data_IF_096322746743
#
_entry.id   IF_096322746743
#
_cell.length_a   1.000
_cell.length_b   1.000
_cell.length_c   1.000
_cell.angle_alpha   90.00
_cell.angle_beta   90.00
_cell.angle_gamma   90.00
#
_symmetry.space_group_name_H-M   'P 1'
#
loop_
_entity.id
_entity.type
_entity.pdbx_description
1 polymer ?
#
# COMPACT_ATOMS: atom_id res chain seq x y z
N UNK A 1 -2.70 2.27 14.66
CA UNK A 1 -2.40 2.42 12.91
C UNK A 1 -1.14 2.23 12.43
N UNK A 2 -0.63 1.41 12.54
CA UNK A 2 -0.11 1.16 11.56
C UNK A 2 -0.47 0.82 10.20
N UNK A 3 -0.99 -0.79 10.01
CA UNK A 3 -1.34 -1.39 8.51
C UNK A 3 -2.49 -0.76 7.84
N UNK A 4 -3.99 -0.17 8.43
CA UNK A 4 -4.80 0.37 7.84
C UNK A 4 -4.20 1.96 7.48
N UNK A 5 -3.73 2.31 7.78
CA UNK A 5 -3.01 4.04 7.84
C UNK A 5 -2.62 3.77 6.27
N UNK A 6 -1.42 2.78 6.58
CA UNK A 6 -0.63 2.51 5.34
C UNK A 6 -1.28 2.23 3.89
N UNK A 7 -2.73 1.39 4.21
CA UNK A 7 -3.01 1.36 3.76
C UNK A 7 -4.01 2.22 3.20
N UNK A 8 -4.82 3.21 3.43
CA UNK A 8 -4.95 4.23 3.24
C UNK A 8 -4.41 5.31 2.53
N UNK A 9 -2.87 5.28 2.80
CA UNK A 9 -2.08 6.46 2.22
C UNK A 9 -1.45 5.78 0.87
N UNK A 10 -1.04 4.28 1.22
CA UNK A 10 -1.21 3.07 -0.36
C UNK A 10 -2.41 3.45 -1.46
N UNK A 11 -3.43 3.65 -0.81
CA UNK A 11 -4.72 3.59 -2.18
C UNK A 11 -4.62 4.66 -2.55
N UNK A 12 -4.85 6.29 -1.66
CA UNK A 12 -4.72 7.21 -2.14
C UNK A 12 -3.40 7.58 -3.02
N UNK A 13 -2.79 7.40 -2.52
CA UNK A 13 -1.30 7.14 -3.85
C UNK A 13 -1.14 7.06 -4.96
N UNK A 14 -1.59 5.76 -4.83
CA UNK A 14 -2.29 4.90 -6.33
C UNK A 14 -3.31 5.66 -7.08
N UNK A 15 -4.29 6.07 -6.83
CA UNK A 15 -5.48 6.52 -7.18
C UNK A 15 -4.77 8.24 -7.55
N UNK A 16 -4.05 8.67 -7.54
CA UNK A 16 -3.67 10.33 -7.42
C UNK A 16 -2.60 9.82 -8.38
N UNK A 17 -1.69 9.00 -8.71
CA UNK A 17 -0.68 8.06 -9.53
C UNK A 17 -1.46 8.21 -10.63
N UNK A 18 -3.01 7.14 -10.66
CA UNK A 18 -2.98 6.83 -11.62
C UNK A 18 -3.89 7.85 -12.29
N UNK A 19 -4.96 9.02 -11.61
CA UNK A 19 -5.17 10.34 -12.46
C UNK A 19 -4.17 11.56 -12.75
N UNK A 20 -2.43 11.22 -12.37
CA UNK A 20 -1.61 12.12 -13.08
C UNK A 20 -0.99 11.18 -14.72
N UNK A 21 -1.24 9.82 -14.41
CA UNK A 21 -1.08 9.12 -15.76
C UNK A 21 -1.90 9.62 -17.07
N UNK A 22 -3.54 9.56 -16.32
CA UNK A 22 -4.11 10.05 -17.16
C UNK A 22 -4.15 11.19 -18.03
N UNK A 23 -4.13 12.45 -17.09
CA UNK A 23 -4.23 13.69 -17.31
C UNK A 23 -2.88 13.71 -18.11
N UNK A 24 -1.69 13.11 -18.03
CA UNK A 24 -0.24 13.10 -18.76
C UNK A 24 -0.54 12.64 -20.22
N UNK A 25 -1.12 11.29 -20.30
CA UNK A 25 -1.62 11.03 -21.77
C UNK A 25 -2.46 11.94 -21.95
N UNK A 26 -3.54 12.66 -21.68
CA UNK A 26 -4.40 13.43 -22.36
C UNK A 26 -3.70 14.61 -23.07
N UNK A 27 -2.55 15.15 -22.13
CA UNK A 27 -1.90 16.43 -22.53
C UNK A 27 -0.93 16.46 -23.06
N UNK A 28 -0.12 14.88 -23.38
CA UNK A 28 0.85 14.75 -23.76
C UNK A 28 2.66 14.91 -23.07
N UNK A 29 2.40 14.91 -21.85
CA UNK A 29 3.23 15.03 -20.72
C UNK A 29 3.58 13.79 -20.00
N UNK A 30 5.24 13.93 -20.83
CA UNK A 30 5.46 12.60 -20.41
C UNK A 30 6.06 12.91 -18.82
N UNK A 31 6.24 13.99 -18.43
CA UNK A 31 6.54 14.21 -16.88
C UNK A 31 5.61 13.86 -16.22
N UNK A 32 4.43 13.95 -16.13
CA UNK A 32 3.21 13.91 -15.31
C UNK A 32 3.13 12.36 -15.62
N UNK A 33 3.13 11.75 -16.84
CA UNK A 33 3.55 10.40 -16.54
C UNK A 33 4.08 9.58 -15.85
N UNK A 34 5.33 9.76 -15.96
CA UNK A 34 6.16 9.25 -14.98
C UNK A 34 6.10 9.47 -13.43
N UNK A 35 5.81 10.77 -13.15
CA UNK A 35 5.16 11.16 -11.72
C UNK A 35 4.21 10.34 -10.97
N UNK A 36 3.82 9.74 -12.07
CA UNK A 36 1.68 9.34 -11.64
C UNK A 36 2.22 7.28 -11.38
N UNK A 37 3.01 7.47 -12.72
CA UNK A 37 3.93 5.72 -12.34
C UNK A 37 4.38 5.77 -11.02
N UNK A 38 5.35 5.90 -10.66
CA UNK A 38 6.20 6.42 -9.51
C UNK A 38 4.78 6.82 -8.16
N UNK A 39 4.13 7.59 -8.06
CA UNK A 39 3.49 7.56 -6.89
C UNK A 39 2.25 6.13 -7.07
N UNK A 40 2.05 6.02 -8.09
CA UNK A 40 1.51 4.84 -8.12
C UNK A 40 1.87 3.51 -7.74
N UNK A 41 3.41 3.20 -7.95
CA UNK A 41 4.22 2.42 -7.20
C UNK A 41 4.44 2.35 -5.84
N UNK A 42 4.65 3.75 -5.36
CA UNK A 42 4.71 3.90 -3.52
C UNK A 42 3.65 3.82 -3.06
N UNK A 43 2.54 3.90 -4.06
CA UNK A 43 1.35 3.50 -3.48
C UNK A 43 0.83 1.85 -3.50
N UNK A 44 1.08 1.29 -4.01
CA UNK A 44 1.31 -0.18 -4.08
C UNK A 44 2.04 -0.86 -2.84
N UNK A 45 3.36 -0.18 -3.10
CA UNK A 45 4.42 -0.51 -1.66
C UNK A 45 3.85 -0.02 -0.11
N UNK A 46 3.31 1.01 -0.33
CA UNK A 46 2.53 0.96 0.72
C UNK A 46 1.87 0.30 1.56
N UNK A 47 0.37 0.14 0.69
CA UNK A 47 -0.35 -1.37 0.71
C UNK A 47 0.39 -2.51 0.86
N UNK A 48 1.19 -2.99 0.20
CA UNK A 48 2.08 -3.96 0.78
C UNK A 48 2.70 -4.21 2.11
N UNK A 49 3.11 -3.03 2.73
CA UNK A 49 3.80 -2.93 3.77
C UNK A 49 2.35 -3.11 4.51
N UNK A 50 1.43 -2.14 4.58
CA UNK A 50 -0.09 -2.93 5.22
C UNK A 50 -0.60 -4.17 5.43
N UNK A 51 -0.18 -4.93 4.55
CA UNK A 51 -0.66 -6.28 4.63
C UNK A 51 0.00 -7.05 5.20
N UNK A 52 1.58 -6.60 4.79
CA UNK A 52 2.31 -7.82 5.56
C UNK A 52 2.58 -7.67 6.95
N UNK A 53 2.13 -6.10 8.10
CA UNK A 53 2.22 -5.80 9.10
C UNK A 53 0.98 -6.49 9.79
N UNK A 54 -0.18 -6.81 9.02
CA UNK A 54 -1.52 -7.09 9.21
C UNK A 54 -1.25 -8.83 9.62
N UNK A 55 -1.02 -9.58 8.62
CA UNK A 55 -0.16 -10.77 8.48
C UNK A 55 1.17 -10.88 9.48
N UNK A 56 1.87 -10.23 9.79
CA UNK A 56 2.72 -10.67 10.52
C UNK A 56 1.91 -10.35 12.18
N UNK A 57 1.22 -9.71 12.51
CA UNK A 57 0.21 -9.46 13.38
C UNK A 57 -0.31 -11.10 13.81
N UNK A 58 -1.20 -11.14 12.87
CA UNK A 58 -1.77 -12.57 12.71
C UNK A 58 -0.99 -13.62 12.92
N UNK A 59 0.14 -13.71 12.31
CA UNK A 59 0.81 -14.78 12.84
C UNK A 59 1.35 -14.67 14.35
N UNK A 60 1.85 -13.78 14.70
CA UNK A 60 2.11 -13.59 16.19
C UNK A 60 0.89 -13.96 16.76
N UNK A 61 -0.36 -13.70 17.07
CA UNK A 61 -1.69 -13.48 17.82
C UNK A 61 -1.20 -15.40 17.63
N UNK A 62 -1.75 -15.66 16.55
CA UNK A 62 -1.88 -17.31 16.40
C UNK A 62 -0.86 -18.28 17.24
N UNK A 63 0.26 -17.70 17.03
CA UNK A 63 1.56 -18.73 17.69
C UNK A 63 1.33 -18.30 19.78
N UNK A 64 0.73 -17.53 19.89
CA UNK A 64 0.41 -16.97 21.28
C UNK A 64 -0.69 -18.00 21.75
N UNK A 65 -1.57 -17.69 20.80
CA UNK A 65 -2.91 -18.59 21.63
C UNK A 65 -2.19 -20.20 21.46
N UNK A 66 -1.12 -20.66 20.68
CA UNK A 66 -0.85 -22.18 20.46
C UNK A 66 -0.22 -22.59 21.53
N UNK A 67 0.86 -21.50 21.76
CA UNK A 67 1.40 -21.44 23.20
C UNK A 67 0.60 -21.54 24.64
N UNK A 68 -0.19 -20.79 24.81
CA UNK A 68 -1.54 -20.43 25.79
C UNK A 68 -1.64 -22.34 26.15
N UNK A 69 -2.41 -22.66 24.68
CA UNK A 69 -3.28 -24.13 24.83
C UNK A 69 -2.28 -24.99 25.22
N UNK A 70 -0.81 -24.91 25.25
CA UNK A 70 -0.22 -26.25 25.33
C UNK A 70 0.41 -25.94 26.49
N UNK A 71 0.17 -25.02 27.71
CA UNK A 71 0.92 -24.57 28.75
C UNK A 71 -0.69 -25.08 29.72
#
# INVERSE_FOLDING_TARGET
MGATTDKIKGATNEAIGKAKQDIGQATGSDRLKGEGVIQEVKGKGQKAVGDAKEATKDAVNKAAAAANKNL
#
